data_IF_933089230263
#
_entry.id   IF_933089230263
#
_cell.length_a   1.000
_cell.length_b   1.000
_cell.length_c   1.000
_cell.angle_alpha   90.00
_cell.angle_beta   90.00
_cell.angle_gamma   90.00
#
_symmetry.space_group_name_H-M   'P 1'
#
loop_
_entity.id
_entity.type
_entity.pdbx_description
1 polymer ?
#
# COMPACT_ATOMS: atom_id res chain seq x y z
N UNK A 1 -27.18 -23.40 -51.37
CA UNK A 1 -26.12 -22.42 -50.96
C UNK A 1 -27.12 -21.92 -49.43
N UNK A 2 -28.24 -21.46 -49.61
CA UNK A 2 -29.27 -20.89 -48.58
C UNK A 2 -29.10 -21.23 -47.33
N UNK A 3 -29.51 -22.82 -47.09
CA UNK A 3 -29.48 -23.41 -45.98
C UNK A 3 -28.27 -23.75 -45.44
N UNK A 4 -27.00 -23.75 -46.09
CA UNK A 4 -25.69 -23.60 -45.31
C UNK A 4 -25.08 -22.21 -44.72
N UNK A 5 -25.81 -20.98 -45.14
CA UNK A 5 -25.30 -19.88 -44.93
C UNK A 5 -26.13 -20.15 -43.64
N UNK A 6 -27.21 -20.01 -43.57
CA UNK A 6 -28.31 -20.07 -42.16
C UNK A 6 -27.51 -21.22 -40.99
N UNK A 7 -27.39 -22.38 -41.70
CA UNK A 7 -26.67 -22.66 -40.03
C UNK A 7 -25.48 -22.69 -39.92
N UNK A 8 -24.53 -21.74 -40.65
CA UNK A 8 -23.07 -21.08 -40.35
C UNK A 8 -23.43 -20.20 -39.56
N UNK A 9 -24.65 -19.03 -39.73
CA UNK A 9 -25.08 -17.75 -38.89
C UNK A 9 -25.52 -18.22 -37.81
N UNK A 10 -26.00 -19.67 -37.67
CA UNK A 10 -26.67 -20.34 -36.42
C UNK A 10 -25.74 -20.87 -35.58
N UNK A 11 -24.70 -21.41 -36.28
CA UNK A 11 -24.04 -21.65 -35.56
C UNK A 11 -22.98 -20.75 -34.81
N UNK A 12 -22.52 -19.31 -35.39
CA UNK A 12 -21.87 -18.60 -35.06
C UNK A 12 -22.56 -17.84 -33.96
N UNK A 13 -23.56 -17.37 -34.00
CA UNK A 13 -24.70 -17.22 -32.93
C UNK A 13 -24.68 -17.49 -31.34
N UNK A 14 -24.72 -19.20 -31.63
CA UNK A 14 -24.96 -20.30 -30.51
C UNK A 14 -22.74 -19.92 -29.55
N UNK A 15 -22.48 -19.83 -30.77
CA UNK A 15 -20.56 -19.59 -30.14
C UNK A 15 -20.03 -18.17 -29.49
N UNK A 16 -21.19 -16.90 -30.36
CA UNK A 16 -20.95 -15.75 -29.38
C UNK A 16 -21.78 -16.15 -28.42
N UNK A 17 -22.61 -16.30 -28.10
CA UNK A 17 -23.63 -16.54 -26.63
C UNK A 17 -23.14 -17.70 -25.99
N UNK A 18 -22.83 -18.64 -26.00
CA UNK A 18 -21.64 -19.36 -24.64
C UNK A 18 -20.51 -18.68 -24.40
N UNK A 19 -19.73 -18.20 -25.75
CA UNK A 19 -18.50 -17.34 -25.01
C UNK A 19 -19.04 -15.79 -24.19
N UNK A 20 -20.23 -15.16 -24.55
CA UNK A 20 -20.74 -13.86 -23.35
C UNK A 20 -20.96 -14.89 -22.02
N UNK A 21 -21.69 -15.89 -22.28
CA UNK A 21 -22.62 -16.08 -20.96
C UNK A 21 -21.65 -16.96 -20.32
N UNK A 22 -20.28 -17.80 -20.71
CA UNK A 22 -19.01 -17.99 -19.73
C UNK A 22 -18.18 -17.15 -19.48
N UNK A 23 -18.15 -15.86 -19.96
CA UNK A 23 -17.39 -14.75 -19.50
C UNK A 23 -18.23 -13.73 -18.43
N UNK A 24 -19.96 -14.18 -18.26
CA UNK A 24 -20.24 -13.77 -17.25
C UNK A 24 -20.38 -14.44 -15.87
N UNK A 25 -20.47 -15.68 -16.17
CA UNK A 25 -20.01 -17.02 -15.32
C UNK A 25 -18.63 -16.76 -14.65
N UNK A 26 -18.09 -16.19 -15.61
CA UNK A 26 -16.36 -16.05 -14.54
C UNK A 26 -16.53 -14.64 -14.22
N UNK A 27 -17.33 -14.20 -14.60
CA UNK A 27 -17.81 -12.30 -13.89
C UNK A 27 -18.04 -12.70 -12.40
N UNK A 28 -19.24 -13.37 -12.98
CA UNK A 28 -20.02 -13.80 -10.81
C UNK A 28 -19.44 -14.36 -10.38
N UNK A 29 -18.83 -15.79 -10.86
CA UNK A 29 -17.36 -16.60 -9.57
C UNK A 29 -16.48 -15.59 -9.37
N UNK A 30 -16.15 -14.71 -9.99
CA UNK A 30 -15.00 -14.06 -9.37
C UNK A 30 -15.89 -12.96 -8.34
N UNK A 31 -16.54 -12.43 -8.83
CA UNK A 31 -17.45 -11.52 -7.81
C UNK A 31 -18.34 -12.59 -6.59
N UNK A 32 -18.50 -13.51 -7.05
CA UNK A 32 -18.91 -14.43 -5.46
C UNK A 32 -17.39 -14.50 -4.63
N UNK A 33 -16.02 -14.68 -5.20
CA UNK A 33 -15.26 -15.37 -4.19
C UNK A 33 -14.59 -13.88 -3.68
N UNK A 34 -14.89 -12.36 -4.55
CA UNK A 34 -14.22 -11.63 -3.93
C UNK A 34 -15.83 -10.95 -2.38
N UNK A 35 -16.72 -11.27 -2.69
CA UNK A 35 -17.79 -10.83 -1.83
C UNK A 35 -17.61 -11.90 -0.78
N UNK A 36 -17.53 -13.14 -0.77
CA UNK A 36 -17.18 -14.38 0.06
C UNK A 36 -15.37 -13.50 0.96
N UNK A 37 -14.64 -13.33 0.08
CA UNK A 37 -13.23 -12.94 1.40
C UNK A 37 -13.80 -11.65 1.40
N UNK A 38 -14.28 -10.58 1.34
CA UNK A 38 -15.33 -9.75 1.89
C UNK A 38 -15.74 -9.74 3.28
N UNK A 39 -16.81 -10.40 3.17
CA UNK A 39 -17.42 -11.02 4.37
C UNK A 39 -16.48 -12.05 5.49
N UNK A 40 -15.48 -12.73 4.76
CA UNK A 40 -14.59 -13.22 6.31
C UNK A 40 -13.78 -12.51 6.67
N UNK A 41 -13.13 -11.12 6.44
CA UNK A 41 -12.36 -9.78 6.38
C UNK A 41 -13.06 -8.93 7.46
N UNK A 42 -14.52 -8.39 6.96
CA UNK A 42 -15.09 -7.35 8.08
C UNK A 42 -15.46 -7.99 9.48
N UNK A 43 -15.63 -9.14 9.79
CA UNK A 43 -15.74 -9.56 11.51
C UNK A 43 -14.88 -10.29 12.00
N UNK A 44 -13.81 -10.03 11.38
CA UNK A 44 -12.47 -10.72 11.80
C UNK A 44 -11.80 -9.82 13.13
N UNK A 45 -11.01 -11.09 13.94
CA UNK A 45 -10.81 -10.82 15.47
C UNK A 45 -9.28 -9.90 15.41
N UNK A 46 -9.09 -8.44 15.40
CA UNK A 46 -7.43 -7.91 15.27
C UNK A 46 -7.24 -7.64 16.27
N UNK A 47 -7.13 -8.56 16.93
CA UNK A 47 -6.73 -8.84 18.65
C UNK A 47 -5.10 -9.17 17.83
N UNK A 48 -4.20 -8.59 18.49
CA UNK A 48 -2.58 -8.82 18.42
C UNK A 48 -2.34 -10.26 19.08
N UNK A 49 -1.17 -10.68 18.33
CA UNK A 49 -1.00 -11.46 19.15
C UNK A 49 0.32 -11.51 20.21
N UNK A 50 1.08 -12.08 20.89
CA UNK A 50 2.04 -11.89 22.04
C UNK A 50 3.48 -11.32 20.76
N UNK A 51 4.04 -12.33 19.78
CA UNK A 51 4.48 -11.92 18.58
C UNK A 51 4.79 -10.55 18.09
N UNK A 52 3.24 -10.37 17.45
CA UNK A 52 3.59 -8.96 17.10
C UNK A 52 2.54 -7.64 17.78
N UNK A 53 2.75 -7.80 19.60
CA UNK A 53 2.79 -6.55 20.16
C UNK A 53 4.14 -7.17 20.22
N UNK A 54 5.22 -7.94 20.70
CA UNK A 54 6.74 -7.73 20.72
C UNK A 54 7.39 -6.86 19.41
N UNK A 55 6.80 -6.94 18.30
CA UNK A 55 7.47 -6.88 16.98
C UNK A 55 7.40 -5.64 17.25
N UNK A 56 6.06 -4.49 17.58
CA UNK A 56 5.45 -3.44 17.32
C UNK A 56 6.19 -2.65 18.14
N UNK A 57 6.46 -3.14 19.41
CA UNK A 57 7.47 -2.58 20.43
C UNK A 57 8.85 -2.31 19.79
N UNK A 58 9.35 -2.65 19.40
CA UNK A 58 10.54 -2.94 18.92
C UNK A 58 11.56 -4.17 19.64
N UNK A 59 12.87 -4.07 19.35
CA UNK A 59 13.16 -4.49 20.54
C UNK A 59 14.44 -3.80 21.27
N UNK A 60 15.12 -4.41 22.15
CA UNK A 60 16.34 -3.48 23.39
C UNK A 60 18.05 -3.47 21.97
N UNK A 61 17.89 -3.41 20.97
CA UNK A 61 18.86 -3.38 20.26
C UNK A 61 19.68 -2.22 20.48
N UNK A 62 20.59 -1.85 20.99
CA UNK A 62 21.23 -0.64 21.46
C UNK A 62 22.51 -0.57 20.69
N UNK A 63 23.08 -1.34 19.96
CA UNK A 63 24.33 -1.54 18.16
C UNK A 63 23.66 -0.79 17.78
N UNK A 64 23.81 0.86 17.28
CA UNK A 64 23.85 1.14 16.43
C UNK A 64 24.15 1.56 15.03
N UNK A 65 25.29 0.12 14.72
CA UNK A 65 25.34 -0.65 13.13
C UNK A 65 24.61 -1.51 12.35
N UNK A 66 23.85 -1.61 13.54
CA UNK A 66 22.76 -2.64 13.27
C UNK A 66 21.05 -2.17 13.22
N UNK A 67 20.96 -0.71 13.41
CA UNK A 67 19.31 -0.19 13.46
C UNK A 67 19.29 0.09 12.18
N UNK A 68 17.75 -0.01 11.85
CA UNK A 68 16.60 0.62 10.77
C UNK A 68 17.46 1.91 10.61
N UNK A 69 17.84 2.40 9.65
CA UNK A 69 18.10 3.90 8.88
C UNK A 69 16.76 4.70 9.46
N UNK A 70 16.22 5.65 9.99
CA UNK A 70 15.57 6.89 10.65
C UNK A 70 15.46 7.55 8.66
N UNK A 71 15.02 6.77 7.81
CA UNK A 71 14.66 7.00 6.47
C UNK A 71 13.70 6.80 5.75
N UNK A 72 12.62 7.75 5.62
CA UNK A 72 11.18 7.39 4.85
C UNK A 72 11.24 7.38 3.06
N UNK A 73 11.20 6.42 2.54
CA UNK A 73 11.47 6.56 0.79
C UNK A 73 10.41 6.30 0.83
N UNK A 74 9.50 7.21 -0.43
CA UNK A 74 8.25 7.51 -1.19
C UNK A 74 8.88 6.55 -2.85
N UNK A 75 8.08 5.82 -3.60
CA UNK A 75 8.05 5.77 -5.51
C UNK A 75 6.60 6.18 -5.90
N UNK A 76 7.28 7.24 -6.60
CA UNK A 76 6.40 8.10 -7.16
C UNK A 76 7.02 7.77 -8.87
N UNK A 77 6.21 7.30 -9.49
CA UNK A 77 6.80 6.71 -10.88
C UNK A 77 5.46 7.23 -11.85
N UNK A 78 5.65 7.18 -13.25
CA UNK A 78 4.56 7.15 -14.08
C UNK A 78 5.59 6.44 -15.67
N UNK A 79 4.24 6.73 -16.55
CA UNK A 79 4.36 5.46 -17.87
C UNK A 79 5.13 6.42 -18.80
N UNK A 80 5.31 7.61 -18.77
CA UNK A 80 6.15 8.09 -19.75
C UNK A 80 6.89 9.22 -19.46
N UNK A 81 7.78 10.16 -20.12
CA UNK A 81 9.16 10.95 -20.01
C UNK A 81 8.34 12.36 -19.58
N UNK A 82 7.43 12.15 -19.49
CA UNK A 82 6.51 13.43 -18.85
C UNK A 82 6.40 14.16 -17.59
N UNK A 83 6.80 12.75 -16.53
CA UNK A 83 7.62 13.11 -15.55
C UNK A 83 5.98 12.83 -14.93
N UNK A 84 6.47 12.01 -13.47
CA UNK A 84 5.24 11.96 -12.57
C UNK A 84 4.32 13.14 -11.86
N UNK A 85 3.33 13.11 -11.90
CA UNK A 85 2.57 14.56 -10.95
C UNK A 85 2.18 13.57 -9.41
N UNK A 86 2.10 15.06 -8.61
CA UNK A 86 2.15 14.23 -7.28
C UNK A 86 0.54 15.14 -7.02
N UNK A 87 -0.54 14.07 -6.76
CA UNK A 87 -1.66 14.59 -6.37
C UNK A 87 -1.70 14.97 -5.34
N UNK A 88 -2.76 15.38 -5.01
CA UNK A 88 -3.07 15.59 -3.09
C UNK A 88 -2.90 14.68 -2.22
N UNK A 89 -3.56 13.97 -2.59
CA UNK A 89 -3.74 12.84 -1.56
C UNK A 89 -2.35 12.17 -1.39
N UNK A 90 -1.50 12.22 -2.45
CA UNK A 90 -0.39 11.87 -2.09
C UNK A 90 1.03 12.71 -1.22
N UNK A 91 0.83 13.89 -1.94
CA UNK A 91 1.33 14.91 -1.02
C UNK A 91 0.61 14.83 0.62
N UNK A 92 -0.40 14.74 1.19
CA UNK A 92 -0.78 14.70 1.98
C UNK A 92 0.12 13.58 2.96
N UNK A 93 0.83 12.19 1.98
CA UNK A 93 0.97 11.25 2.26
C UNK A 93 2.74 11.07 3.12
N UNK A 94 3.24 11.84 1.90
CA UNK A 94 4.58 12.79 2.05
C UNK A 94 4.55 13.25 3.55
N UNK A 95 3.59 14.55 3.62
CA UNK A 95 3.54 16.11 4.18
C UNK A 95 3.12 14.83 6.41
N UNK A 96 2.09 13.60 6.07
CA UNK A 96 2.34 12.99 7.41
C UNK A 96 3.30 12.55 7.89
N UNK A 97 3.97 11.47 6.53
CA UNK A 97 5.56 11.18 7.32
C UNK A 97 6.43 12.00 7.79
N UNK A 98 6.64 13.58 7.61
CA UNK A 98 7.25 14.82 7.63
C UNK A 98 6.52 14.69 9.40
N UNK A 99 5.46 14.78 9.30
CA UNK A 99 4.99 15.72 10.97
C UNK A 99 4.99 14.20 11.50
N UNK A 100 4.41 13.07 11.67
CA UNK A 100 4.45 11.66 12.52
C UNK A 100 5.46 10.64 12.61
N UNK A 101 6.24 10.32 11.55
CA UNK A 101 7.55 10.27 11.34
C UNK A 101 8.67 10.95 12.16
N UNK A 102 8.80 11.97 11.81
CA UNK A 102 9.91 12.88 12.28
C UNK A 102 11.14 12.76 11.64
N UNK A 103 11.07 11.62 10.43
CA UNK A 103 12.61 10.87 9.70
C UNK A 103 13.59 11.66 10.20
N UNK A 104 14.87 11.41 10.08
CA UNK A 104 16.21 12.67 9.60
C UNK A 104 15.76 12.62 7.53
N UNK A 105 15.22 12.09 7.13
CA UNK A 105 15.15 12.43 5.98
C UNK A 105 14.23 11.79 5.24
N UNK A 106 13.16 12.73 3.80
CA UNK A 106 12.24 11.66 3.18
C UNK A 106 13.03 11.90 1.65
N UNK A 107 12.80 10.57 1.04
CA UNK A 107 13.14 10.59 -0.06
C UNK A 107 12.18 9.79 -0.85
N UNK A 108 12.32 10.83 -2.14
CA UNK A 108 10.95 10.64 -2.88
C UNK A 108 11.99 10.27 -4.39
N UNK A 109 11.36 8.62 -4.62
CA UNK A 109 12.56 8.13 -6.09
C UNK A 109 11.25 7.66 -7.34
N UNK A 110 11.78 8.06 -8.10
CA UNK A 110 11.04 8.37 -9.38
C UNK A 110 11.77 8.32 -10.94
N UNK A 111 11.58 7.93 -11.78
CA UNK A 111 12.26 7.78 -13.03
C UNK A 111 12.12 9.10 -13.72
N UNK A 112 11.26 10.11 -13.81
CA UNK A 112 10.85 11.32 -14.03
C UNK A 112 10.00 12.06 -13.39
N UNK A 113 10.09 13.67 -13.06
CA UNK A 113 9.30 14.09 -12.44
C UNK A 113 8.79 15.56 -12.76
N UNK A 114 7.41 16.05 -12.59
CA UNK A 114 6.77 17.04 -13.04
C UNK A 114 7.39 18.25 -12.02
N UNK A 115 8.76 18.66 -11.53
CA UNK A 115 9.04 19.74 -11.03
C UNK A 115 8.31 20.64 -10.71
N UNK A 116 7.63 21.16 -11.61
CA UNK A 116 6.05 22.46 -11.91
C UNK A 116 4.90 21.52 -11.17
N UNK A 117 4.74 20.51 -10.93
CA UNK A 117 3.51 20.76 -10.00
C UNK A 117 3.39 21.09 -9.04
N UNK A 118 2.02 21.97 -8.64
CA UNK A 118 1.99 22.56 -7.68
C UNK A 118 2.24 21.73 -5.90
N UNK A 119 1.59 20.91 -6.08
CA UNK A 119 2.09 19.63 -4.45
C UNK A 119 3.08 19.38 -4.39
N UNK A 120 3.80 19.19 -5.40
CA UNK A 120 5.56 19.12 -5.12
C UNK A 120 6.48 20.38 -4.90
N UNK A 121 5.79 21.90 -5.43
CA UNK A 121 6.49 22.78 -5.14
C UNK A 121 6.59 23.28 -3.97
N UNK A 122 5.41 22.71 -2.80
CA UNK A 122 5.14 23.36 -1.36
C UNK A 122 6.32 22.23 -0.70
N UNK A 123 6.43 20.87 -1.03
CA UNK A 123 7.15 19.94 -0.27
C UNK A 123 8.89 19.39 -0.96
N UNK A 124 8.81 20.00 -1.63
CA UNK A 124 10.14 19.58 -2.71
C UNK A 124 11.32 20.56 -1.47
N UNK A 125 11.57 21.31 -0.41
CA UNK A 125 12.24 21.74 0.01
C UNK A 125 12.87 20.82 1.55
N UNK A 126 11.85 20.33 1.66
CA UNK A 126 11.62 18.83 2.64
C UNK A 126 11.89 17.66 2.65
N UNK A 127 12.19 17.05 1.37
CA UNK A 127 12.19 16.19 1.09
C UNK A 127 13.46 15.82 0.03
N UNK A 128 13.78 14.85 -0.40
CA UNK A 128 15.08 14.68 -1.50
C UNK A 128 14.83 13.76 -2.83
N UNK A 129 14.95 14.49 -3.84
CA UNK A 129 14.38 13.57 -4.86
C UNK A 129 15.42 12.92 -5.70
N UNK A 130 15.40 11.81 -5.87
CA UNK A 130 16.81 11.06 -6.44
C UNK A 130 16.10 9.99 -7.83
N UNK A 131 16.52 10.06 -8.82
CA UNK A 131 16.23 9.77 -9.99
C UNK A 131 17.09 8.53 -10.09
N UNK A 132 16.21 7.71 -10.69
CA UNK A 132 16.66 6.54 -11.04
C UNK A 132 16.42 6.55 -12.74
N UNK A 133 17.72 5.83 -13.23
CA UNK A 133 17.43 5.68 -14.94
C UNK A 133 16.42 4.11 -14.79
N UNK A 134 15.48 4.17 -15.47
CA UNK A 134 14.83 3.05 -15.82
C UNK A 134 15.30 2.40 -16.34
N UNK A 135 15.91 1.33 -15.54
CA UNK A 135 17.23 0.25 -15.63
C UNK A 135 16.23 -0.52 -16.39
N UNK A 136 16.84 -1.59 -17.05
CA UNK A 136 16.50 -2.85 -17.22
C UNK A 136 16.56 -3.91 -15.98
N UNK A 137 16.72 -3.37 -15.15
CA UNK A 137 17.53 -4.21 -13.98
C UNK A 137 16.10 -4.71 -13.24
N UNK A 138 15.52 -6.00 -13.52
CA UNK A 138 15.47 -7.27 -12.76
C UNK A 138 15.27 -8.28 -14.26
N UNK A 139 15.76 -9.05 -14.40
CA UNK A 139 16.31 -9.88 -15.42
C UNK A 139 14.58 -10.69 -15.00
N UNK A 140 13.84 -10.86 -15.39
CA UNK A 140 12.49 -11.57 -15.11
C UNK A 140 13.32 -12.82 -16.60
N UNK A 141 12.97 -14.20 -16.57
CA UNK A 141 13.73 -15.29 -17.76
C UNK A 141 12.87 -14.51 -18.93
N UNK A 142 12.13 -13.14 -19.56
CA UNK A 142 12.26 -13.11 -20.44
C UNK A 142 12.47 -11.61 -20.90
N UNK A 143 12.77 -10.98 -19.75
CA UNK A 143 13.56 -9.30 -20.38
C UNK A 143 12.93 -8.25 -20.43
N UNK A 144 12.14 -7.69 -19.47
CA UNK A 144 12.50 -6.14 -18.94
C UNK A 144 11.39 -5.40 -18.05
N UNK A 145 12.01 -4.96 -17.55
CA UNK A 145 11.17 -4.24 -16.21
C UNK A 145 10.08 -3.03 -16.75
N UNK A 146 10.25 -2.40 -18.12
CA UNK A 146 9.37 -1.79 -18.91
C UNK A 146 8.08 -2.17 -19.09
N UNK A 147 8.32 -3.41 -19.51
CA UNK A 147 6.85 -4.20 -19.97
C UNK A 147 6.35 -4.73 -19.02
N UNK A 148 6.70 -3.96 -17.50
CA UNK A 148 5.70 -4.39 -16.35
C UNK A 148 4.69 -3.74 -16.03
N UNK A 149 3.67 -3.82 -15.58
CA UNK A 149 2.21 -2.99 -14.88
C UNK A 149 3.36 -1.84 -13.78
N UNK A 150 3.00 -0.82 -13.95
CA UNK A 150 3.96 0.09 -12.81
C UNK A 150 3.88 -0.24 -11.32
N UNK A 151 2.76 -0.89 -11.15
CA UNK A 151 2.80 -1.10 -9.79
C UNK A 151 3.66 -2.17 -9.24
N UNK A 152 4.10 -3.26 -10.03
CA UNK A 152 5.03 -4.02 -10.00
C UNK A 152 6.40 -3.34 -10.47
N UNK A 153 6.37 -2.32 -11.07
CA UNK A 153 7.85 -1.85 -10.72
C UNK A 153 7.71 -0.99 -9.80
N UNK A 154 7.29 -0.75 -9.28
CA UNK A 154 6.88 0.12 -7.51
C UNK A 154 7.92 -0.74 -6.86
N UNK A 155 7.08 -2.04 -6.98
CA UNK A 155 7.58 -3.20 -6.28
C UNK A 155 8.59 -3.69 -5.94
N UNK A 156 9.65 -3.95 -7.32
CA UNK A 156 11.22 -4.02 -7.40
C UNK A 156 11.68 -2.72 -6.91
N UNK A 157 11.15 -1.36 -7.63
CA UNK A 157 11.96 -0.62 -7.10
C UNK A 157 12.25 -0.15 -5.40
N UNK A 158 11.42 -0.42 -4.62
CA UNK A 158 10.89 -0.25 -3.30
C UNK A 158 11.90 -1.19 -2.17
N UNK A 159 12.06 -2.09 -3.10
CA UNK A 159 12.92 -3.67 -2.39
C UNK A 159 14.29 -3.32 -2.79
N UNK A 160 14.62 -2.89 -3.91
CA UNK A 160 16.05 -2.53 -4.29
C UNK A 160 16.27 -1.20 -3.71
N UNK A 161 15.40 -0.14 -3.12
CA UNK A 161 16.08 1.20 -2.51
C UNK A 161 16.26 0.22 -1.17
N UNK A 162 15.23 -0.54 -0.35
CA UNK A 162 15.47 -1.06 1.00
C UNK A 162 16.15 -2.09 1.20
N UNK A 163 16.75 -2.58 0.51
CA UNK A 163 17.94 -4.00 0.00
C UNK A 163 19.07 -3.04 0.09
N UNK A 164 19.24 -1.96 -0.38
CA UNK A 164 20.74 -0.92 -0.94
C UNK A 164 21.25 0.14 0.51
N UNK A 165 19.81 0.51 0.81
CA UNK A 165 19.78 1.73 2.16
C UNK A 165 19.23 1.48 3.46
N UNK A 166 18.14 0.22 3.13
CA UNK A 166 17.58 0.00 4.45
C UNK A 166 16.35 0.98 4.47
N UNK A 167 15.73 1.37 5.90
CA UNK A 167 14.93 2.48 5.91
C UNK A 167 13.16 1.91 5.97
N UNK A 168 12.31 3.38 6.04
CA UNK A 168 11.07 2.92 6.08
C UNK A 168 9.94 3.40 4.41
N UNK A 169 10.06 1.96 3.78
CA UNK A 169 9.14 2.58 2.37
C UNK A 169 8.00 2.81 2.87
N UNK A 170 6.96 3.27 2.07
CA UNK A 170 5.69 4.01 2.40
C UNK A 170 5.49 4.11 1.22
N UNK A 171 4.35 3.10 0.79
CA UNK A 171 3.50 3.94 -0.85
C UNK A 171 3.21 5.12 -0.82
N UNK A 172 2.58 6.03 -1.67
CA UNK A 172 1.92 7.08 -1.63
C UNK A 172 1.15 7.48 -1.24
N UNK A 173 0.01 6.69 -0.68
CA UNK A 173 -1.48 6.34 -0.02
C UNK A 173 -1.68 6.00 1.34
N UNK A 174 -0.29 5.90 1.83
CA UNK A 174 -0.06 5.32 2.82
C UNK A 174 0.03 6.82 3.98
N UNK A 175 -0.73 7.25 5.27
CA UNK A 175 -0.63 8.33 5.86
C UNK A 175 -0.29 7.76 7.21
N UNK A 176 1.22 7.99 7.97
CA UNK A 176 1.46 8.05 9.02
C UNK A 176 0.74 8.26 9.89
N UNK A 177 0.44 7.98 11.10
CA UNK A 177 -0.58 8.44 11.98
C UNK A 177 0.58 8.72 13.29
N UNK A 178 1.54 7.93 14.21
CA UNK A 178 2.59 8.00 14.51
C UNK A 178 3.75 7.73 14.22
N UNK A 179 4.42 7.88 15.11
CA UNK A 179 6.12 7.86 15.34
C UNK A 179 6.66 6.42 14.53
N UNK A 180 7.21 6.30 14.29
CA UNK A 180 7.83 4.54 13.49
C UNK A 180 9.11 4.25 14.67
N UNK A 181 9.56 5.49 15.23
CA UNK A 181 11.08 5.26 15.89
C UNK A 181 10.79 4.03 17.03
N UNK A 182 10.13 3.20 17.43
CA UNK A 182 9.81 1.56 18.04
C UNK A 182 10.60 0.91 17.06
N UNK A 183 9.96 0.69 15.89
CA UNK A 183 10.22 -0.02 14.70
C UNK A 183 11.88 -0.29 14.63
N UNK A 184 12.19 0.68 14.92
CA UNK A 184 13.67 1.00 14.35
C UNK A 184 14.94 -0.06 15.19
N UNK A 185 14.70 -0.32 16.22
CA UNK A 185 15.14 -1.06 16.97
C UNK A 185 15.11 -2.36 17.15
N UNK A 186 14.25 -3.20 16.09
CA UNK A 186 14.01 -4.28 16.47
C UNK A 186 15.31 -5.28 16.28
N UNK A 187 15.32 -6.59 16.85
CA UNK A 187 16.17 -7.37 16.39
C UNK A 187 16.44 -8.48 14.80
N UNK A 188 15.25 -8.01 14.41
CA UNK A 188 14.80 -8.67 13.22
C UNK A 188 15.02 -7.81 11.55
N UNK A 189 15.65 -8.41 10.80
CA UNK A 189 16.10 -8.02 9.61
C UNK A 189 15.17 -6.63 9.25
N UNK A 190 13.48 -7.30 8.99
CA UNK A 190 12.60 -6.55 8.61
C UNK A 190 11.22 -6.52 9.33
N UNK A 191 10.60 -5.39 8.95
CA UNK A 191 8.51 -5.28 9.67
C UNK A 191 7.78 -5.26 8.51
N UNK A 192 7.27 -5.84 8.81
CA UNK A 192 5.57 -5.40 7.66
C UNK A 192 4.70 -6.14 8.60
N UNK A 193 3.08 -5.35 7.97
CA UNK A 193 1.72 -5.90 8.41
C UNK A 193 1.30 -6.98 7.44
N UNK A 194 0.37 -7.79 8.10
CA UNK A 194 -0.65 -8.05 7.32
C UNK A 194 -1.98 -7.71 6.65
N UNK A 195 -2.15 -7.70 5.56
CA UNK A 195 -3.37 -6.92 4.84
C UNK A 195 -4.46 -6.80 5.04
N UNK A 196 -4.79 -8.65 5.93
CA UNK A 196 -6.09 -8.43 7.17
C UNK A 196 -6.13 -9.42 7.53
N UNK A 197 -7.67 -9.81 8.64
CA UNK A 197 -7.53 -10.19 9.60
C UNK A 197 -6.81 -11.89 9.56
N UNK A 198 -6.99 -12.33 8.42
CA UNK A 198 -6.88 -14.10 8.44
C UNK A 198 -5.17 -14.39 8.15
N UNK A 199 -4.32 -13.21 8.45
CA UNK A 199 -2.75 -12.84 8.33
C UNK A 199 -2.62 -14.17 7.25
N UNK A 200 -3.39 -13.83 6.26
CA UNK A 200 -3.02 -14.63 4.80
C UNK A 200 -2.00 -14.07 3.86
N UNK A 201 -1.68 -12.89 4.22
CA UNK A 201 -1.17 -12.06 3.08
C UNK A 201 -0.22 -10.35 4.11
N UNK A 202 1.19 -10.65 3.50
CA UNK A 202 1.86 -9.57 4.05
C UNK A 202 1.89 -8.23 3.27
N UNK A 203 1.18 -7.52 3.48
CA UNK A 203 1.27 -5.85 2.60
C UNK A 203 2.30 -5.66 2.75
N UNK A 204 2.85 -5.10 1.16
CA UNK A 204 3.84 -4.35 0.85
C UNK A 204 3.87 -2.62 1.11
N UNK A 205 2.98 -2.36 0.88
CA UNK A 205 2.76 -0.77 1.14
C UNK A 205 3.38 -0.19 2.29
N UNK A 206 3.99 -0.89 3.78
CA UNK A 206 4.83 -0.52 4.77
C UNK A 206 5.85 -1.46 4.91
N UNK A 207 7.16 -0.72 4.29
CA UNK A 207 8.22 -2.33 4.99
C UNK A 207 9.36 -1.23 5.52
N UNK A 208 9.68 -2.28 6.91
CA UNK A 208 10.11 -1.41 7.74
C UNK A 208 11.73 -2.47 7.63
N UNK A 209 13.14 -1.73 7.04
CA UNK A 209 13.78 -2.89 6.64
C UNK A 209 15.27 -2.51 6.77
N UNK A 210 16.48 -3.12 7.24
CA UNK A 210 17.77 -3.09 7.91
C UNK A 210 18.46 -3.26 6.15
N UNK A 211 19.66 -2.12 5.99
CA UNK A 211 20.48 -2.78 4.52
C UNK A 211 20.70 -3.50 4.54
N UNK A 212 20.71 -4.51 2.74
CA UNK A 212 21.51 -5.95 2.59
C UNK A 212 20.45 -6.71 4.11
N UNK A 213 19.17 -6.56 4.08
CA UNK A 213 18.47 -7.78 4.65
C UNK A 213 17.93 -9.05 4.26
N UNK A 214 18.04 -10.03 4.83
CA UNK A 214 18.01 -11.11 4.23
C UNK A 214 16.73 -11.90 3.72
N UNK A 215 15.81 -11.00 4.56
CA UNK A 215 14.30 -11.38 3.86
C UNK A 215 14.34 -10.39 2.69
N UNK A 216 14.82 -9.69 2.12
CA UNK A 216 14.51 -8.83 1.00
C UNK A 216 15.57 -9.24 0.04
N UNK A 217 16.26 -9.74 0.11
CA UNK A 217 17.51 -10.78 -0.53
C UNK A 217 16.59 -11.86 -1.18
N UNK A 218 16.04 -12.53 -0.53
CA UNK A 218 15.27 -13.75 -1.03
C UNK A 218 13.79 -13.20 -1.80
N UNK A 219 13.13 -12.16 -0.88
CA UNK A 219 12.22 -11.76 -1.97
C UNK A 219 12.56 -11.51 -3.09
N UNK A 220 13.33 -10.01 -3.50
CA UNK A 220 14.28 -10.16 -4.68
C UNK A 220 14.56 -11.28 -5.25
N UNK A 221 14.88 -12.30 -4.96
CA UNK A 221 15.65 -13.51 -5.58
C UNK A 221 13.86 -14.10 -6.50
N UNK A 222 12.84 -14.11 -5.63
CA UNK A 222 11.82 -14.71 -6.02
C UNK A 222 10.44 -13.96 -7.26
N UNK A 223 11.03 -12.76 -7.22
CA UNK A 223 10.80 -11.62 -8.53
C UNK A 223 11.64 -12.16 -9.45
N UNK A 224 12.89 -12.44 -9.32
CA UNK A 224 13.80 -12.41 -10.67
C UNK A 224 13.52 -14.34 -11.35
N UNK A 225 13.26 -15.28 -10.29
CA UNK A 225 12.76 -16.56 -10.44
C UNK A 225 11.93 -16.82 -11.16
N UNK A 226 10.77 -16.29 -10.57
CA UNK A 226 9.08 -16.92 -10.70
C UNK A 226 7.82 -15.51 -10.81
N UNK A 227 8.66 -14.14 -11.24
CA UNK A 227 7.50 -13.30 -11.74
C UNK A 227 6.77 -13.85 -12.44
N UNK A 228 5.63 -13.23 -12.47
CA UNK A 228 4.53 -13.65 -13.60
C UNK A 228 3.47 -12.64 -12.96
N UNK A 229 3.10 -11.46 -14.56
CA UNK A 229 2.68 -10.41 -14.42
C UNK A 229 0.97 -10.78 -14.73
N UNK A 230 0.48 -11.95 -14.95
CA UNK A 230 -0.72 -12.27 -15.56
C UNK A 230 -1.60 -11.70 -14.25
N UNK A 231 -2.73 -10.95 -14.89
CA UNK A 231 -3.64 -10.30 -14.18
C UNK A 231 -4.29 -11.18 -12.76
N UNK A 232 -3.92 -12.62 -13.19
CA UNK A 232 -3.92 -13.60 -11.83
C UNK A 232 -3.75 -13.70 -10.95
N UNK A 233 -2.07 -13.23 -10.96
CA UNK A 233 -0.88 -13.02 -10.34
C UNK A 233 -1.03 -11.84 -10.00
N UNK A 234 -2.21 -10.83 -9.75
CA UNK A 234 -1.54 -9.62 -9.19
C UNK A 234 -1.23 -8.87 -7.89
N UNK A 235 -1.53 -10.23 -6.81
CA UNK A 235 -0.95 -9.89 -5.10
C UNK A 235 0.11 -10.56 -5.11
N UNK A 236 0.39 -12.01 -6.08
CA UNK A 236 1.00 -12.96 -5.66
C UNK A 236 2.51 -12.93 -5.24
N UNK A 237 3.09 -12.06 -5.68
CA UNK A 237 5.13 -11.68 -5.79
C UNK A 237 4.81 -10.45 -4.65
N UNK A 238 3.81 -9.70 -4.42
CA UNK A 238 3.59 -8.18 -3.39
C UNK A 238 2.89 -8.81 -2.20
N UNK A 239 2.16 -9.73 -2.29
CA UNK A 239 1.70 -10.12 -0.67
C UNK A 239 1.69 -11.62 -0.25
N UNK A 240 1.65 -12.83 -1.29
CA UNK A 240 1.28 -13.98 -0.95
C UNK A 240 2.82 -14.57 -0.56
N UNK A 241 4.03 -13.72 -1.86
CA UNK A 241 5.47 -14.75 -1.79
C UNK A 241 6.02 -14.23 -0.40
N UNK A 242 6.04 -12.82 0.07
CA UNK A 242 6.56 -12.16 1.23
C UNK A 242 5.97 -13.05 2.37
N UNK A 243 4.54 -13.57 2.40
CA UNK A 243 4.13 -14.27 3.72
C UNK A 243 4.33 -15.47 3.75
N UNK A 244 4.63 -16.39 2.59
CA UNK A 244 5.02 -17.43 2.66
C UNK A 244 6.69 -17.41 3.29
N UNK A 245 7.84 -16.48 2.64
CA UNK A 245 8.84 -16.43 3.17
C UNK A 245 9.19 -16.27 4.60
N UNK A 246 8.02 -15.22 5.33
CA UNK A 246 8.06 -15.31 6.71
C UNK A 246 7.68 -16.59 7.74
N UNK A 247 6.85 -17.34 6.82
CA UNK A 247 6.77 -18.72 7.42
C UNK A 247 7.74 -19.50 7.70
N UNK A 248 8.63 -19.88 6.01
CA UNK A 248 9.35 -20.63 6.42
C UNK A 248 10.63 -19.48 6.59
N UNK A 249 11.10 -18.09 7.10
CA UNK A 249 12.29 -17.59 7.80
C UNK A 249 11.90 -16.84 8.44
N UNK A 250 11.12 -17.54 9.65
CA UNK A 250 10.30 -16.51 10.77
C UNK A 250 11.35 -15.61 11.49
N UNK A 251 12.58 -16.06 11.99
CA UNK A 251 13.69 -15.12 12.29
C UNK A 251 14.12 -13.80 11.61
N UNK A 252 13.65 -14.04 10.36
CA UNK A 252 14.11 -12.82 9.15
C UNK A 252 13.22 -11.50 9.16
N UNK A 253 12.10 -11.76 9.98
CA UNK A 253 11.36 -10.90 9.79
C UNK A 253 10.24 -11.09 11.13
N UNK A 254 9.99 -9.62 11.57
CA UNK A 254 9.03 -8.71 12.33
C UNK A 254 7.67 -8.97 11.63
N UNK A 255 6.74 -9.83 11.66
CA UNK A 255 5.38 -9.34 11.69
C UNK A 255 4.58 -9.08 12.70
N UNK A 256 3.44 -7.49 11.86
CA UNK A 256 2.52 -7.05 12.61
C UNK A 256 1.36 -7.42 12.34
N UNK A 257 0.66 -6.95 13.20
CA UNK A 257 -0.96 -7.09 13.01
C UNK A 257 -1.80 -6.06 12.03
N UNK A 258 -2.51 -6.63 10.81
CA UNK A 258 -3.37 -5.50 10.30
C UNK A 258 -3.81 -4.15 11.07
N UNK A 259 -3.57 -4.15 11.99
CA UNK A 259 -4.25 -2.49 13.02
C UNK A 259 -2.99 -1.95 13.09
N UNK A 260 -1.69 -2.31 12.83
CA UNK A 260 -0.65 -1.37 12.39
C UNK A 260 -0.39 -0.45 11.57
N UNK A 261 -1.16 -1.28 10.16
CA UNK A 261 -1.10 -0.50 9.07
C UNK A 261 -1.76 -0.49 7.72
N UNK A 262 -2.64 -1.71 8.06
CA UNK A 262 -3.55 -1.99 6.88
C UNK A 262 -5.42 -2.42 7.51
N UNK A 263 -5.39 -1.12 9.09
CA UNK A 263 -7.04 -1.27 9.32
C UNK A 263 -7.23 -0.19 9.15
N UNK A 264 -8.57 0.63 9.04
CA UNK A 264 -9.29 -0.82 7.85
C UNK A 264 -8.97 -1.27 6.22
N UNK A 265 -9.17 -2.51 6.38
CA UNK A 265 -8.72 -3.19 5.11
C UNK A 265 -9.34 -2.80 3.71
N UNK A 266 -8.60 -3.22 3.12
CA UNK A 266 -8.97 -3.53 1.14
C UNK A 266 -10.61 -3.58 0.95
N UNK A 267 -11.15 -4.06 1.38
CA UNK A 267 -12.66 -4.51 1.51
C UNK A 267 -13.65 -3.11 1.30
N UNK A 268 -14.22 -3.56 0.47
CA UNK A 268 -15.25 -2.18 -0.20
C UNK A 268 -16.03 -1.56 0.65
N UNK A 269 -16.24 -2.28 1.44
CA UNK A 269 -17.30 -1.99 3.17
C UNK A 269 -16.29 -0.91 3.82
N UNK A 270 -14.81 -1.76 4.23
CA UNK A 270 -14.06 -1.32 4.93
C UNK A 270 -13.85 0.82 4.68
N UNK A 271 -13.41 0.71 2.56
CA UNK A 271 -13.55 1.90 1.72
C UNK A 271 -14.35 2.66 2.02
N UNK A 272 -15.21 2.29 1.77
CA UNK A 272 -16.57 3.07 1.91
C UNK A 272 -16.94 3.87 3.36
N UNK A 273 -16.41 3.06 4.32
CA UNK A 273 -16.78 3.21 5.43
C UNK A 273 -16.01 4.36 6.12
N UNK A 274 -14.89 4.58 5.19
CA UNK A 274 -13.75 5.49 5.31
C UNK A 274 -13.79 7.19 4.65
N UNK A 275 -15.18 6.89 3.97
CA UNK A 275 -14.98 7.65 2.64
C UNK A 275 -16.64 8.18 2.60
N UNK A 276 -17.43 7.87 2.88
CA UNK A 276 -18.80 7.97 3.22
C UNK A 276 -19.24 9.42 4.09
N UNK A 277 -20.01 10.38 3.95
CA UNK A 277 -20.13 10.84 4.66
C UNK A 277 -20.57 11.07 5.94
N UNK A 278 -20.39 11.00 6.55
CA UNK A 278 -20.69 11.05 8.49
C UNK A 278 -22.14 11.46 8.28
N UNK A 279 -23.22 10.65 8.86
CA UNK A 279 -24.32 10.68 9.29
C UNK A 279 -25.02 11.98 10.13
N UNK A 280 -26.03 13.43 9.84
CA UNK A 280 -25.65 13.93 11.14
C UNK A 280 -25.84 13.58 12.79
N UNK A 281 -26.13 12.46 12.87
CA UNK A 281 -25.85 12.01 14.20
C UNK A 281 -24.75 12.53 15.20
N UNK A 282 -24.68 13.15 15.95
CA UNK A 282 -23.41 13.94 16.34
C UNK A 282 -21.97 12.76 17.01
N UNK A 283 -23.34 11.88 17.66
CA UNK A 283 -21.90 10.66 17.93
C UNK A 283 -21.50 9.91 17.90
N UNK A 284 -21.38 9.54 16.17
CA UNK A 284 -20.25 8.75 15.29
C UNK A 284 -18.95 10.05 15.13
N UNK A 285 -19.21 10.96 14.69
CA UNK A 285 -18.50 12.34 14.98
C UNK A 285 -17.51 12.11 16.43
N UNK A 286 -18.48 12.63 17.55
CA UNK A 286 -17.83 12.63 18.74
C UNK A 286 -16.86 11.84 19.02
N UNK A 287 -17.01 10.09 18.41
CA UNK A 287 -16.31 9.12 18.81
C UNK A 287 -14.92 9.01 18.12
N UNK A 288 -15.19 9.53 16.76
CA UNK A 288 -14.21 9.53 15.85
C UNK A 288 -12.87 10.74 16.35
N UNK A 289 -13.35 11.72 16.71
CA UNK A 289 -12.80 12.56 17.51
C UNK A 289 -12.23 12.53 18.98
N UNK A 290 -12.97 11.82 19.42
CA UNK A 290 -12.41 11.00 20.61
C UNK A 290 -10.97 10.30 20.73
N UNK A 291 -11.51 9.22 19.96
CA UNK A 291 -10.47 8.10 19.26
C UNK A 291 -9.28 8.83 18.61
N UNK A 292 -9.34 9.39 17.82
CA UNK A 292 -7.84 10.41 17.37
C UNK A 292 -7.41 10.93 18.72
N UNK A 293 -8.15 11.70 19.49
CA UNK A 293 -7.17 12.18 20.71
C UNK A 293 -6.88 11.37 21.51
N UNK A 294 -7.24 9.97 22.15
CA UNK A 294 -6.63 9.05 22.73
C UNK A 294 -6.08 8.57 22.57
N UNK A 295 -5.87 8.06 21.00
CA UNK A 295 -4.54 7.56 19.90
C UNK A 295 -3.55 8.47 18.80
N UNK A 296 -3.64 9.85 19.50
CA UNK A 296 -2.09 10.91 19.65
C UNK A 296 -2.50 10.47 17.80
N UNK A 297 -3.57 10.85 17.10
CA UNK A 297 -3.17 10.87 15.95
C UNK A 297 -4.25 9.86 15.20
N UNK A 298 -4.17 8.67 15.51
CA UNK A 298 -5.01 7.29 15.33
C UNK A 298 -6.06 7.38 15.22
N UNK A 299 -7.11 6.32 14.52
CA UNK A 299 -8.78 6.40 14.71
C UNK A 299 -8.75 5.18 15.67
N UNK A 300 -7.78 3.88 15.56
CA UNK A 300 -7.31 3.12 16.37
C UNK A 300 -6.81 2.83 17.45
N UNK A 301 -6.73 1.75 18.14
CA UNK A 301 -5.52 1.13 19.08
C UNK A 301 -4.81 0.78 18.15
N UNK A 302 -3.38 1.06 18.75
CA UNK A 302 -2.03 0.00 17.94
C UNK A 302 -2.32 0.60 16.60
N UNK A 303 -2.70 1.74 15.81
CA UNK A 303 -2.66 1.61 14.38
C UNK A 303 -1.63 2.93 14.17
N UNK A 304 -0.55 2.81 13.55
CA UNK A 304 0.66 3.36 13.58
C UNK A 304 0.58 4.53 11.88
N UNK A 305 0.22 3.51 11.14
CA UNK A 305 -0.84 4.34 10.00
C UNK A 305 -2.09 4.19 9.06
N UNK A 306 -2.24 4.33 8.11
CA UNK A 306 -3.61 4.19 7.18
C UNK A 306 -3.44 3.79 5.80
N UNK A 307 -2.95 2.95 5.70
CA UNK A 307 -3.40 2.87 3.65
C UNK A 307 -4.82 2.89 3.22
N UNK A 308 -4.71 3.75 2.53
CA UNK A 308 -5.91 4.55 2.23
C UNK A 308 -6.31 3.19 0.26
N UNK A 309 -5.30 2.46 0.04
CA UNK A 309 -5.98 1.41 -1.22
C UNK A 309 -6.26 1.95 -2.15
N UNK A 310 -5.21 2.75 -2.45
CA UNK A 310 -5.18 3.96 -3.77
C UNK A 310 -5.60 3.23 -5.09
N UNK A 311 -4.75 2.13 -5.56
CA UNK A 311 -5.44 1.10 -6.26
C UNK A 311 -7.20 0.89 -6.45
N UNK A 312 -7.70 0.85 -5.50
CA UNK A 312 -9.31 0.41 -5.30
C UNK A 312 -9.92 1.83 -4.84
N UNK A 313 -9.34 2.70 -4.37
CA UNK A 313 -10.05 4.36 -3.92
C UNK A 313 -9.72 5.12 -4.46
N UNK A 314 -8.72 4.97 -5.44
CA UNK A 314 -8.44 6.49 -6.34
C UNK A 314 -9.38 7.49 -7.30
N UNK A 315 -10.03 6.16 -7.96
CA UNK A 315 -11.14 6.72 -8.87
C UNK A 315 -12.39 7.44 -8.29
N UNK A 316 -12.72 6.63 -7.47
CA UNK A 316 -13.82 7.30 -6.83
C UNK A 316 -13.49 8.13 -5.62
N UNK A 317 -12.81 7.94 -4.81
CA UNK A 317 -12.30 9.21 -3.98
C UNK A 317 -11.41 9.80 -4.03
N UNK A 318 -10.38 9.31 -3.98
CA UNK A 318 -8.69 10.10 -3.39
C UNK A 318 -8.40 11.06 -4.48
N UNK A 319 -8.76 11.10 -5.99
CA UNK A 319 -8.88 11.70 -6.75
C UNK A 319 -9.17 13.14 -7.30
N UNK A 320 -10.98 12.91 -6.44
CA UNK A 320 -11.75 14.16 -6.21
C UNK A 320 -11.39 15.07 -5.12
N UNK A 321 -10.29 13.87 -4.08
CA UNK A 321 -10.00 15.54 -2.77
C UNK A 321 -9.28 16.10 -3.14
N UNK A 322 -10.05 17.48 -2.63
CA UNK A 322 -9.36 18.99 -2.60
C UNK A 322 -9.21 19.68 -1.44
N UNK A 323 -8.02 20.73 -0.81
CA UNK A 323 -8.14 21.38 0.23
C UNK A 323 -9.49 21.47 1.12
N UNK A 324 -10.99 21.99 -0.62
CA UNK A 324 -11.93 22.38 0.31
C UNK A 324 -12.84 21.16 0.74
N UNK A 325 -12.49 20.06 0.24
CA UNK A 325 -13.59 19.05 0.15
C UNK A 325 -13.02 18.66 1.84
N UNK A 326 -11.80 18.56 2.24
CA UNK A 326 -11.04 17.91 2.98
C UNK A 326 -11.15 18.59 4.27
N UNK A 327 -11.24 20.13 4.13
CA UNK A 327 -11.71 21.12 5.33
C UNK A 327 -13.44 20.76 5.48
N UNK A 328 -14.11 20.95 4.79
CA UNK A 328 -15.59 21.02 4.85
C UNK A 328 -16.63 20.12 4.68
N UNK A 329 -15.95 18.49 4.76
CA UNK A 329 -16.55 17.27 4.26
C UNK A 329 -16.45 16.36 5.25
N UNK A 330 -17.49 15.97 6.29
CA UNK A 330 -16.90 14.92 7.45
C UNK A 330 -17.52 13.75 7.16
N UNK A 331 -15.96 13.58 6.45
CA UNK A 331 -15.71 11.76 5.86
C UNK A 331 -14.39 11.27 7.18
N UNK A 332 -14.82 10.32 7.71
CA UNK A 332 -13.67 9.38 8.43
C UNK A 332 -12.17 9.85 7.94
N UNK A 333 -12.02 9.41 6.58
CA UNK A 333 -10.75 10.17 6.34
C UNK A 333 -10.42 11.14 6.51
N UNK A 334 -11.43 12.18 5.79
CA UNK A 334 -11.20 14.09 6.05
C UNK A 334 -10.72 14.02 7.19
N UNK A 335 -11.69 13.93 8.25
CA UNK A 335 -11.22 14.03 10.20
C UNK A 335 -9.96 13.68 10.10
N UNK A 336 -9.73 12.60 9.73
CA UNK A 336 -7.98 11.89 10.20
C UNK A 336 -7.19 12.79 9.44
N UNK A 337 -6.79 13.45 8.51
CA UNK A 337 -6.16 14.36 7.82
C UNK A 337 -6.02 15.63 7.58
N UNK A 338 -7.47 16.21 8.14
CA UNK A 338 -7.24 17.48 8.58
C UNK A 338 -6.28 18.49 9.11
N UNK A 339 -5.85 17.75 10.80
CA UNK A 339 -5.09 18.30 11.02
C UNK A 339 -3.53 18.30 10.25
N UNK A 340 -3.68 16.93 9.63
CA UNK A 340 -2.48 16.81 9.00
C UNK A 340 -2.00 17.69 7.46
N UNK A 341 -3.09 18.42 6.74
CA UNK A 341 -3.29 19.49 5.98
C UNK A 341 -3.13 20.75 6.59
N UNK A 342 -4.09 21.02 7.58
CA UNK A 342 -3.30 22.79 8.69
C UNK A 342 -2.49 22.69 9.42
N UNK A 343 -1.80 21.73 9.79
CA UNK A 343 -0.21 21.71 10.06
C UNK A 343 0.64 22.56 9.30
N UNK A 344 1.60 23.31 9.35
CA UNK A 344 2.81 24.37 8.66
C UNK A 344 4.00 23.29 8.59
N UNK A 345 4.39 22.69 7.65
CA UNK A 345 5.92 22.05 7.74
C UNK A 345 7.06 23.02 6.83
#
# INVERSE_FOLDING_TARGET
MRLRLQVFVLASAICVFLGVYSLLIRRSHHATEILRLEHEYLDWDFVDTPEEITCQQGGNNTNKWSQIPFVVHFVLIAEHDRGAELEFYQYLAIKAALLRIQPERIKVHTYALNEENEWWQLIQHRVELVIHTRRETLITTDGVIHKLRLPHQTDILRLEVLHSRGGIYLDTDVYALQSFSPLLTSSRDVLMGYEGGSRSGLGNAVIVARPASTFISRWLEAYRKSFDDRPQMWNHHSVMVPAQLAHEFPDTICTLSPAAFFWPTWSREHIESMHRPLSVDASELTEIKSNISQWQGAMFPNQLAYHAWGNLARERYLRQLTPDTLLNVETKFNILLREIYETSV
#
